data_IF_404161342336
#
_entry.id   IF_404161342336
#
_cell.length_a   1.000
_cell.length_b   1.000
_cell.length_c   1.000
_cell.angle_alpha   90.00
_cell.angle_beta   90.00
_cell.angle_gamma   90.00
#
_symmetry.space_group_name_H-M   'P 1'
#
loop_
_entity.id
_entity.type
_entity.pdbx_description
1 polymer ?
#
# COMPACT_ATOMS: atom_id res chain seq x y z
N UNK A 1 17.50 3.03 -1.92
CA UNK A 1 16.67 2.11 -1.75
C UNK A 1 15.42 3.00 -0.93
N UNK A 2 13.90 3.03 -1.57
CA UNK A 2 13.12 3.05 -0.27
C UNK A 2 11.95 1.55 0.12
N UNK A 3 12.19 1.27 1.38
CA UNK A 3 11.41 0.33 1.82
C UNK A 3 10.12 0.70 2.28
N UNK A 4 8.78 0.28 2.20
CA UNK A 4 8.09 0.34 2.37
C UNK A 4 6.93 -1.15 3.30
N UNK A 5 7.13 -0.77 4.41
CA UNK A 5 6.63 -1.48 5.39
C UNK A 5 5.18 -1.45 5.44
N UNK A 6 4.06 -2.64 6.07
CA UNK A 6 2.49 -2.19 6.17
C UNK A 6 2.15 -1.33 7.91
N UNK A 7 3.32 -1.28 8.91
CA UNK A 7 3.46 -0.92 10.18
C UNK A 7 4.46 -0.47 10.81
N UNK A 8 4.35 0.63 11.60
CA UNK A 8 5.64 0.89 12.31
C UNK A 8 6.55 0.06 13.16
N UNK A 9 5.81 -1.29 13.39
CA UNK A 9 6.83 -2.29 14.27
C UNK A 9 8.05 -2.86 12.93
N UNK A 10 7.08 -2.84 12.15
CA UNK A 10 7.65 -4.19 10.71
C UNK A 10 8.60 -2.74 10.64
N UNK A 11 8.48 -1.18 10.03
CA UNK A 11 9.83 -0.50 9.56
C UNK A 11 10.85 -0.59 10.54
N UNK A 12 10.52 -0.51 12.23
CA UNK A 12 11.53 -0.41 13.35
C UNK A 12 12.26 -1.58 13.27
N UNK A 13 11.27 -2.44 12.83
CA UNK A 13 12.06 -4.24 13.38
C UNK A 13 13.29 -4.63 11.96
N UNK A 14 12.76 -3.87 10.69
CA UNK A 14 13.41 -3.71 9.89
C UNK A 14 14.96 -3.20 9.83
N UNK A 15 14.54 -1.85 10.18
CA UNK A 15 15.69 -1.25 10.54
C UNK A 15 17.07 -1.27 11.34
N UNK A 16 16.08 -2.24 12.59
CA UNK A 16 17.21 -2.83 13.67
C UNK A 16 17.95 -3.93 13.20
N UNK A 17 17.26 -5.18 12.28
CA UNK A 17 17.88 -5.99 11.63
C UNK A 17 19.07 -5.64 10.70
N UNK A 18 18.76 -4.84 9.77
CA UNK A 18 19.65 -4.94 8.76
C UNK A 18 20.78 -3.12 9.82
N UNK A 19 20.44 -2.55 10.56
CA UNK A 19 21.25 -1.84 11.52
C UNK A 19 21.63 -0.27 11.01
N UNK A 20 22.08 0.50 11.03
CA UNK A 20 22.71 1.98 10.41
C UNK A 20 21.70 3.15 10.55
N UNK A 21 20.53 2.78 10.98
CA UNK A 21 19.63 3.69 10.83
C UNK A 21 19.36 4.91 11.71
N UNK A 22 19.29 5.61 11.12
CA UNK A 22 18.84 7.10 12.08
C UNK A 22 17.00 7.28 11.68
N UNK A 23 16.54 7.32 13.03
CA UNK A 23 14.88 7.59 12.87
C UNK A 23 15.08 9.29 12.99
N UNK A 24 14.14 9.72 12.17
CA UNK A 24 13.81 11.24 12.19
C UNK A 24 11.98 11.14 12.19
N UNK A 25 11.76 11.04 13.37
CA UNK A 25 9.81 11.56 13.01
C UNK A 25 9.88 9.70 12.46
N UNK A 26 8.68 9.26 11.31
CA UNK A 26 8.53 7.99 11.33
C UNK A 26 9.25 7.28 9.85
N UNK A 27 10.42 8.11 9.91
CA UNK A 27 10.98 7.54 8.83
C UNK A 27 12.56 7.27 9.19
N UNK A 28 13.09 6.15 8.68
CA UNK A 28 14.29 5.64 9.31
C UNK A 28 15.22 5.84 7.49
N UNK A 29 16.68 6.42 7.95
CA UNK A 29 16.88 6.68 7.03
C UNK A 29 18.72 6.34 7.04
N UNK A 30 18.89 5.49 5.98
CA UNK A 30 20.83 5.57 6.25
C UNK A 30 21.10 6.20 5.14
N UNK A 31 22.32 5.94 4.57
CA UNK A 31 23.32 6.16 3.36
C UNK A 31 22.88 5.67 2.40
N UNK A 32 22.30 4.47 2.42
CA UNK A 32 21.71 3.59 0.89
C UNK A 32 20.04 3.42 1.29
N UNK A 33 19.34 3.57 1.95
CA UNK A 33 18.20 2.81 2.32
C UNK A 33 17.39 4.06 3.37
N UNK A 34 15.71 4.81 3.05
CA UNK A 34 15.08 4.93 3.63
C UNK A 34 13.96 3.90 3.88
N UNK A 35 13.55 3.76 4.92
CA UNK A 35 12.52 3.21 5.41
C UNK A 35 11.32 3.64 5.90
N UNK A 36 9.95 3.32 5.01
CA UNK A 36 8.62 4.18 6.12
C UNK A 36 7.45 3.13 6.35
N UNK A 37 6.90 3.57 6.58
CA UNK A 37 6.18 2.55 7.21
C UNK A 37 3.95 3.29 6.78
N UNK A 38 3.15 2.46 6.15
CA UNK A 38 1.91 2.85 6.24
C UNK A 38 1.26 2.55 7.45
N UNK A 39 0.33 2.44 7.96
CA UNK A 39 -0.30 2.03 9.15
C UNK A 39 -1.51 1.28 9.11
N UNK A 40 -1.49 0.48 7.97
CA UNK A 40 -2.82 -0.53 7.11
C UNK A 40 -2.85 0.52 5.91
N UNK A 41 -4.38 0.43 5.51
CA UNK A 41 -4.98 0.69 4.61
C UNK A 41 -4.96 2.59 4.39
N UNK A 42 -4.32 3.62 3.70
CA UNK A 42 -3.80 4.83 3.30
C UNK A 42 -5.03 5.45 2.33
N UNK A 43 -5.67 4.61 1.93
CA UNK A 43 -6.40 4.43 0.22
C UNK A 43 -7.53 3.45 0.64
N UNK A 44 -8.78 4.33 0.15
CA UNK A 44 -9.82 3.13 -0.12
C UNK A 44 -10.86 3.27 -1.31
N UNK A 45 -11.05 2.29 -2.31
CA UNK A 45 -12.20 2.67 -3.15
C UNK A 45 -13.33 3.70 -2.90
N UNK A 46 -13.05 4.69 -3.45
CA UNK A 46 -14.29 6.01 -3.54
C UNK A 46 -15.05 5.71 -4.56
N UNK A 47 -16.61 6.43 -4.12
CA UNK A 47 -17.44 6.36 -5.44
C UNK A 47 -17.51 7.75 -6.00
N UNK A 48 -17.02 7.14 -7.19
CA UNK A 48 -16.73 8.31 -8.41
C UNK A 48 -17.85 9.66 -7.91
N UNK A 49 -17.10 10.89 -8.15
CA UNK A 49 -18.11 12.05 -7.95
C UNK A 49 -19.54 12.48 -9.04
N UNK A 50 -19.36 11.73 -10.04
CA UNK A 50 -20.03 11.80 -11.37
C UNK A 50 -21.01 11.14 -11.10
N UNK A 51 -21.21 10.24 -10.14
CA UNK A 51 -22.43 9.75 -9.84
C UNK A 51 -23.35 10.14 -8.65
N UNK A 52 -23.12 11.51 -8.43
CA UNK A 52 -23.98 12.75 -7.84
C UNK A 52 -25.09 11.79 -6.82
N UNK A 53 -24.60 10.22 -6.45
CA UNK A 53 -25.43 10.28 -5.20
C UNK A 53 -24.95 10.57 -4.07
N UNK A 54 -25.53 12.20 -3.63
CA UNK A 54 -25.13 12.64 -2.22
C UNK A 54 -25.65 11.55 -1.33
N UNK A 55 -25.24 11.39 -0.32
CA UNK A 55 -25.60 11.07 1.05
C UNK A 55 -26.46 11.14 1.40
N UNK A 56 -26.94 9.86 1.69
CA UNK A 56 -28.83 10.35 2.07
C UNK A 56 -29.88 9.58 0.35
N UNK A 57 -28.91 10.07 -0.46
CA UNK A 57 -30.25 9.73 -1.60
C UNK A 57 -30.26 8.54 -2.49
N UNK A 58 -29.40 7.61 -1.87
CA UNK A 58 -29.96 6.16 -2.12
C UNK A 58 -30.93 5.86 -2.71
N UNK A 59 -31.49 5.11 -3.95
CA UNK A 59 -32.77 4.80 -4.15
C UNK A 59 -32.87 3.35 -4.90
N UNK A 60 -33.33 2.71 -4.94
CA UNK A 60 -33.83 1.30 -5.27
C UNK A 60 -33.73 1.64 -7.09
N UNK A 61 -33.79 2.59 -7.25
CA UNK A 61 -33.86 2.74 -9.18
C UNK A 61 -32.28 3.62 -9.40
N UNK A 62 -30.97 3.54 -8.33
CA UNK A 62 -29.63 3.95 -8.53
C UNK A 62 -29.05 2.60 -8.57
N UNK A 63 -29.50 1.20 -8.27
CA UNK A 63 -28.83 -0.14 -7.91
C UNK A 63 -29.18 -1.13 -9.17
N UNK A 64 -27.81 -1.28 -9.47
CA UNK A 64 -26.89 -1.90 -8.69
C UNK A 64 -26.09 -0.74 -9.42
N UNK A 65 -24.90 0.08 -8.31
CA UNK A 65 -24.35 0.91 -8.94
C UNK A 65 -22.71 -0.23 -9.08
N UNK A 66 -22.64 0.55 -10.62
CA UNK A 66 -21.32 -0.51 -10.88
C UNK A 66 -20.36 1.05 -11.42
N UNK A 67 -19.38 1.03 -11.25
CA UNK A 67 -17.88 1.82 -11.34
C UNK A 67 -17.89 2.06 -12.73
N UNK A 68 -17.68 2.13 -13.90
CA UNK A 68 -16.47 2.25 -15.12
C UNK A 68 -15.02 2.44 -14.66
N UNK A 69 -15.00 2.66 -13.71
CA UNK A 69 -13.50 2.46 -13.08
C UNK A 69 -13.43 3.22 -12.13
N UNK A 70 -12.71 1.96 -10.94
CA UNK A 70 -12.86 2.13 -9.66
C UNK A 70 -11.82 3.59 -9.45
N UNK A 71 -11.73 4.41 -8.14
CA UNK A 71 -10.90 5.30 -7.73
C UNK A 71 -10.57 4.99 -6.70
N UNK A 72 -9.25 5.47 -5.74
CA UNK A 72 -8.80 5.66 -4.78
C UNK A 72 -8.95 6.78 -4.49
N UNK A 73 -8.93 7.09 -2.83
CA UNK A 73 -8.96 8.09 -1.99
C UNK A 73 -8.75 8.18 -1.22
N UNK A 74 -7.93 8.76 -0.48
CA UNK A 74 -7.14 9.48 0.69
C UNK A 74 -8.22 9.00 1.85
N UNK A 75 -7.82 7.90 2.64
CA UNK A 75 -7.96 7.78 4.38
C UNK A 75 -8.20 9.35 4.40
N UNK A 76 -8.93 10.23 5.36
CA UNK A 76 -8.88 11.41 5.98
C UNK A 76 -8.05 11.32 7.57
N UNK A 77 -8.58 10.26 7.92
CA UNK A 77 -7.59 9.69 9.25
C UNK A 77 -6.12 9.49 9.19
N UNK A 78 -5.57 9.16 7.62
CA UNK A 78 -3.88 8.69 7.43
C UNK A 78 -3.66 9.58 6.68
N UNK A 79 -4.15 10.89 6.24
CA UNK A 79 -3.65 11.23 5.05
C UNK A 79 -2.72 12.02 5.11
N UNK A 80 -1.93 12.24 6.42
CA UNK A 80 -0.82 12.82 6.74
C UNK A 80 0.67 12.16 6.72
N UNK A 81 0.19 10.87 7.14
CA UNK A 81 0.71 9.21 7.07
C UNK A 81 0.98 9.48 5.06
N UNK A 82 0.12 9.34 4.65
CA UNK A 82 0.16 9.17 2.85
C UNK A 82 0.91 10.36 2.41
N UNK A 83 1.01 11.35 2.61
CA UNK A 83 1.58 12.02 2.45
C UNK A 83 3.01 11.82 2.33
N UNK A 84 3.66 11.90 3.65
CA UNK A 84 4.41 11.42 4.13
C UNK A 84 5.47 10.03 3.06
N UNK A 85 4.76 9.21 3.27
CA UNK A 85 5.05 7.84 2.25
C UNK A 85 4.99 8.82 1.44
N UNK A 86 4.47 9.04 0.37
CA UNK A 86 4.36 9.88 -1.04
C UNK A 86 5.90 10.86 -1.32
N UNK A 87 5.91 11.38 -0.05
CA UNK A 87 7.05 12.49 -0.35
C UNK A 87 8.54 11.58 -0.48
N UNK A 88 8.42 10.63 0.26
CA UNK A 88 9.98 9.55 -0.31
C UNK A 88 9.61 8.95 -1.36
N UNK A 89 8.76 8.43 -2.00
CA UNK A 89 8.75 7.98 -3.30
C UNK A 89 8.88 8.39 -3.96
N UNK A 90 9.01 10.25 -4.40
CA UNK A 90 9.35 11.08 -5.19
C UNK A 90 10.80 11.80 -5.38
N UNK A 91 11.73 11.06 -4.22
CA UNK A 91 13.33 11.49 -4.02
C UNK A 91 13.72 11.15 -5.05
N UNK A 92 14.61 12.26 -5.52
CA UNK A 92 15.98 11.74 -7.08
C UNK A 92 16.49 11.28 -6.34
N UNK A 93 17.31 10.81 -5.03
CA UNK A 93 18.01 9.88 -4.53
C UNK A 93 17.44 8.02 -4.75
N UNK A 94 16.06 7.87 -5.04
CA UNK A 94 15.75 7.03 -4.57
C UNK A 94 15.64 6.05 -5.98
N UNK A 95 15.85 4.92 -6.21
CA UNK A 95 16.51 4.09 -7.53
C UNK A 95 15.25 3.00 -7.28
N UNK A 96 15.06 2.70 -6.42
CA UNK A 96 13.70 1.25 -6.65
C UNK A 96 13.21 1.50 -5.11
N UNK A 97 11.73 0.69 -5.50
CA UNK A 97 11.17 0.66 -4.14
C UNK A 97 10.90 -1.20 -3.95
N UNK A 98 11.11 -0.66 -2.22
CA UNK A 98 11.06 -2.45 -2.04
C UNK A 98 9.63 -2.62 -1.21
N UNK A 99 8.89 -3.35 -1.89
CA UNK A 99 7.80 -3.78 -0.69
C UNK A 99 8.12 -4.30 0.48
N UNK A 100 7.93 -4.10 1.63
CA UNK A 100 8.01 -4.87 3.13
C UNK A 100 6.72 -4.87 3.77
N UNK A 101 5.71 -4.58 3.42
CA UNK A 101 3.95 -5.36 3.61
C UNK A 101 3.90 -6.49 4.15
N UNK A 102 3.33 -7.05 4.73
CA UNK A 102 2.27 -8.62 5.34
C UNK A 102 2.39 -9.20 3.80
N UNK A 103 2.77 -10.23 3.78
CA UNK A 103 2.97 -11.33 2.72
C UNK A 103 1.08 -11.64 2.79
N UNK A 104 0.78 -11.15 1.62
CA UNK A 104 -1.00 -11.33 1.40
C UNK A 104 -1.24 -10.65 0.92
N UNK A 105 -2.39 -11.07 0.23
CA UNK A 105 -3.27 -10.15 -0.76
C UNK A 105 -3.31 -8.52 0.08
N UNK A 106 -3.93 -8.93 1.20
CA UNK A 106 -3.64 -7.46 1.87
C UNK A 106 -2.10 -6.52 1.88
N UNK A 107 -1.24 -6.95 2.51
CA UNK A 107 0.01 -6.25 2.01
C UNK A 107 0.30 -5.92 1.19
N UNK A 108 -0.19 -6.79 0.36
CA UNK A 108 0.01 -6.32 -1.67
C UNK A 108 -1.04 -5.22 -2.00
N UNK A 109 -2.08 -5.50 -1.87
CA UNK A 109 -3.21 -4.66 -1.69
C UNK A 109 -2.72 -2.98 -1.35
N UNK A 110 -2.50 -2.94 -0.13
CA UNK A 110 -2.03 -1.42 0.63
C UNK A 110 -1.06 -1.12 -0.35
N UNK A 111 0.32 -1.64 -0.73
CA UNK A 111 1.47 -1.50 -1.72
C UNK A 111 1.23 -0.74 -2.71
N UNK A 112 0.00 -1.27 -3.55
CA UNK A 112 -0.20 -1.79 -4.80
C UNK A 112 -1.26 -0.30 -5.09
N UNK A 113 -1.91 -0.06 -3.81
CA UNK A 113 -2.60 1.45 -4.05
C UNK A 113 -1.53 2.59 -3.74
N UNK A 114 -0.81 2.31 -2.57
CA UNK A 114 0.41 3.47 -2.28
C UNK A 114 0.96 3.71 -3.51
N UNK A 115 1.49 2.79 -4.38
CA UNK A 115 2.77 2.91 -5.63
C UNK A 115 1.46 3.77 -6.95
N UNK A 116 0.51 3.41 -7.04
CA UNK A 116 -0.92 4.21 -8.26
C UNK A 116 -0.60 5.25 -7.67
N UNK A 117 -1.09 5.68 -6.59
CA UNK A 117 -1.56 7.22 -6.04
C UNK A 117 -0.11 7.82 -6.09
N UNK A 118 0.66 7.18 -5.67
CA UNK A 118 2.01 7.97 -6.35
C UNK A 118 2.72 8.21 -7.97
N UNK A 119 2.15 7.57 -8.52
CA UNK A 119 2.24 7.26 -9.86
C UNK A 119 3.99 6.98 -9.80
N UNK A 120 4.67 6.56 -9.06
CA UNK A 120 5.94 6.08 -9.12
C UNK A 120 5.72 5.01 -10.45
N UNK A 121 7.33 5.09 -10.95
CA UNK A 121 7.91 4.57 -12.19
C UNK A 121 9.10 3.54 -11.79
N UNK A 122 9.25 3.84 -10.43
CA UNK A 122 10.47 3.24 -10.08
C UNK A 122 10.41 1.32 -10.47
N UNK A 123 11.61 0.70 -10.21
CA UNK A 123 11.64 -0.55 -10.27
C UNK A 123 10.99 -0.95 -8.73
N UNK A 124 10.57 -1.77 -8.85
CA UNK A 124 9.66 -2.66 -7.35
C UNK A 124 10.24 -3.85 -7.51
N UNK A 125 10.74 -4.57 -6.03
CA UNK A 125 10.87 -5.70 -5.82
C UNK A 125 10.09 -5.76 -4.37
N UNK A 126 10.30 -7.20 -3.78
CA UNK A 126 9.48 -7.60 -2.95
C UNK A 126 10.18 -8.44 -1.61
N UNK A 127 10.04 -7.81 -1.11
CA UNK A 127 10.35 -9.01 0.35
C UNK A 127 9.64 -9.39 0.64
N UNK A 128 9.89 -10.72 0.60
CA UNK A 128 8.53 -11.93 1.17
C UNK A 128 8.73 -12.19 3.06
N UNK A 129 8.28 -11.99 4.30
CA UNK A 129 8.80 -12.63 5.32
C UNK A 129 7.59 -13.18 5.26
N UNK A 130 8.04 -14.16 6.14
CA UNK A 130 7.13 -15.70 6.94
C UNK A 130 7.44 -15.32 8.53
N UNK A 131 8.87 -14.55 8.99
CA UNK A 131 9.40 -14.50 10.33
C UNK A 131 10.09 -13.10 10.13
N UNK A 132 9.59 -12.48 11.36
CA UNK A 132 10.69 -11.23 11.61
C UNK A 132 11.47 -11.53 12.37
N UNK A 133 12.19 -12.71 12.55
CA UNK A 133 13.57 -12.22 12.83
C UNK A 133 14.73 -12.08 12.32
N UNK A 134 15.50 -10.99 13.06
CA UNK A 134 16.71 -10.51 12.34
C UNK A 134 17.28 -11.06 11.28
N UNK A 135 17.55 -12.68 11.45
CA UNK A 135 18.26 -13.40 10.18
C UNK A 135 17.13 -13.33 9.00
N UNK A 136 15.71 -13.96 9.28
CA UNK A 136 15.27 -13.72 8.34
C UNK A 136 14.50 -12.56 7.85
N UNK A 137 14.89 -11.49 8.05
CA UNK A 137 14.89 -10.30 7.69
C UNK A 137 15.87 -9.84 7.17
N UNK A 138 17.44 -10.37 7.33
CA UNK A 138 18.78 -10.62 6.68
C UNK A 138 18.04 -11.26 5.56
N UNK A 139 17.92 -12.79 5.57
CA UNK A 139 17.43 -13.62 4.48
C UNK A 139 16.70 -12.85 3.19
N UNK A 140 15.85 -12.17 3.74
CA UNK A 140 14.99 -12.03 2.98
C UNK A 140 15.29 -10.73 1.85
N UNK A 141 16.13 -9.86 2.16
CA UNK A 141 17.05 -8.99 1.33
C UNK A 141 18.35 -9.55 0.89
N UNK A 142 18.60 -10.63 0.77
CA UNK A 142 19.34 -11.17 -0.27
C UNK A 142 18.72 -11.89 -0.82
N UNK A 143 17.14 -12.47 -0.58
CA UNK A 143 16.63 -13.27 -1.60
C UNK A 143 14.80 -12.30 -1.49
N UNK A 144 14.98 -11.14 -2.84
CA UNK A 144 13.97 -10.27 -2.97
C UNK A 144 13.25 -10.28 -4.38
N UNK A 145 12.13 -11.05 -4.26
CA UNK A 145 11.52 -10.81 -5.25
C UNK A 145 11.59 -10.45 -6.54
N UNK A 146 10.77 -10.97 -7.71
CA UNK A 146 10.74 -9.71 -9.10
C UNK A 146 9.42 -9.38 -8.58
N UNK A 147 8.95 -7.90 -9.17
CA UNK A 147 7.93 -7.93 -8.80
C UNK A 147 6.49 -8.62 -9.83
N UNK A 148 6.98 -8.93 -11.27
CA UNK A 148 6.44 -9.76 -12.27
C UNK A 148 5.67 -11.38 -11.63
N UNK A 149 6.79 -11.92 -10.60
CA UNK A 149 6.21 -12.95 -9.72
C UNK A 149 5.21 -12.86 -8.70
N UNK A 150 5.02 -11.50 -8.46
CA UNK A 150 3.54 -11.31 -7.59
C UNK A 150 2.69 -10.67 -8.15
N UNK A 151 2.29 -10.35 -9.67
CA UNK A 151 1.30 -9.67 -10.51
C UNK A 151 0.13 -10.76 -10.12
N UNK A 152 0.31 -12.02 -10.37
CA UNK A 152 -0.97 -12.75 -10.14
C UNK A 152 -1.54 -12.24 -8.52
N UNK A 153 -1.21 -12.26 -7.61
CA UNK A 153 -1.52 -11.74 -6.24
C UNK A 153 -2.02 -10.50 -5.59
N UNK A 154 -1.35 -9.54 -6.80
CA UNK A 154 -1.45 -8.01 -6.82
C UNK A 154 -3.47 -7.95 -7.78
N UNK A 155 -3.69 -9.22 -8.83
CA UNK A 155 -4.54 -8.99 -9.38
C UNK A 155 -5.93 -9.48 -8.72
N UNK A 156 -4.98 -10.63 -7.98
CA UNK A 156 -6.67 -11.43 -7.07
C UNK A 156 -6.86 -10.48 -5.65
N UNK A 157 -5.85 -9.48 -5.20
CA UNK A 157 -6.19 -8.88 -4.10
C UNK A 157 -7.03 -7.41 -4.58
N UNK A 158 -6.72 -6.97 -5.28
CA UNK A 158 -7.61 -6.08 -6.32
C UNK A 158 -9.17 -6.39 -6.61
N UNK A 159 -8.84 -8.01 -7.56
CA UNK A 159 -10.47 -7.86 -7.49
C UNK A 159 -11.42 -8.47 -6.65
N UNK A 160 -10.65 -9.11 -5.25
CA UNK A 160 -10.94 -9.27 -3.83
C UNK A 160 -11.79 -7.55 -3.76
N UNK A 161 -10.60 -6.29 -3.38
CA UNK A 161 -10.95 -5.35 -3.01
C UNK A 161 -12.11 -4.70 -3.87
N UNK A 162 -12.46 -4.84 -4.77
CA UNK A 162 -13.51 -4.50 -5.92
C UNK A 162 -14.75 -4.90 -5.89
N UNK A 163 -14.63 -6.60 -5.67
CA UNK A 163 -15.71 -7.27 -5.42
C UNK A 163 -16.44 -7.03 -4.07
N UNK A 164 -15.93 -7.12 -3.24
CA UNK A 164 -16.12 -6.45 -1.86
C UNK A 164 -16.98 -5.63 -1.41
N UNK A 165 -16.57 -4.26 -2.24
CA UNK A 165 -16.94 -2.80 -2.29
C UNK A 165 -18.18 -3.06 -3.15
N UNK A 166 -18.30 -3.63 -4.40
CA UNK A 166 -19.38 -4.05 -5.12
C UNK A 166 -20.78 -4.58 -4.19
N UNK A 167 -20.26 -5.27 -3.99
CA UNK A 167 -21.69 -6.29 -2.97
C UNK A 167 -21.51 -5.70 -1.84
N UNK A 168 -20.24 -5.10 -1.24
CA UNK A 168 -21.21 -3.99 0.31
C UNK A 168 -21.81 -2.72 -0.21
N UNK A 169 -21.66 -1.93 -1.02
CA UNK A 169 -22.14 -1.05 -1.57
C UNK A 169 -23.69 -1.38 -1.90
N UNK A 170 -23.71 -2.46 -3.08
CA UNK A 170 -25.12 -2.62 -3.38
C UNK A 170 -26.08 -3.32 -2.56
N UNK A 171 -25.92 -4.00 -1.92
CA UNK A 171 -26.39 -5.01 -1.01
C UNK A 171 -26.77 -4.63 0.74
N UNK A 172 -25.90 -3.15 0.78
CA UNK A 172 -26.17 -2.94 1.87
C UNK A 172 -27.27 -1.11 1.55
N UNK A 173 -27.93 -1.08 0.08
CA UNK A 173 -28.66 -0.25 -0.04
C UNK A 173 -29.70 -0.71 -1.12
N UNK A 174 -30.13 -1.86 -0.74
CA UNK A 174 -31.17 -2.73 -1.85
C UNK A 174 -31.96 -3.15 -0.54
#
# INVERSE_FOLDING_TARGET
SLIIAEKPSVASDIAKALGGFKKTNDVFANDDMVIVSAVGHLLTLSVPEKYEIKRGKWTFQNLPHIPPKFSLSPDPKTEAKLKTVIKQTKRKDIKMIINACDAGREGELIFRNIIQHSKSKLPIKRLWLQSMTADSIRKGFSDLKSDQELIPLSNAAKCRAEADWLIGINGTRA
#
